data_IF_786212208950
#
_entry.id   IF_786212208950
#
_cell.length_a   1.000
_cell.length_b   1.000
_cell.length_c   1.000
_cell.angle_alpha   90.00
_cell.angle_beta   90.00
_cell.angle_gamma   90.00
#
_symmetry.space_group_name_H-M   'P 1'
#
loop_
_entity.id
_entity.type
_entity.pdbx_description
1 polymer ?
#
# COMPACT_ATOMS: atom_id res chain seq x y z
N UNK A 1 1.22 27.72 -24.54
CA UNK A 1 1.55 27.71 -25.90
C UNK A 1 1.31 25.86 -26.31
N UNK A 2 1.33 24.88 -26.30
CA UNK A 2 1.00 23.57 -26.81
C UNK A 2 -0.49 23.23 -27.21
N UNK A 3 -1.29 23.93 -26.29
CA UNK A 3 -2.70 23.76 -27.16
C UNK A 3 -2.80 24.70 -27.78
N UNK A 4 -2.08 25.69 -28.10
CA UNK A 4 -2.32 26.91 -29.15
C UNK A 4 -2.07 26.37 -30.55
N UNK A 5 -0.38 25.93 -30.42
CA UNK A 5 -0.32 24.99 -31.71
C UNK A 5 -0.77 24.28 -32.30
N UNK A 6 -1.00 23.31 -31.38
CA UNK A 6 -1.95 22.14 -32.00
C UNK A 6 -3.51 22.44 -32.08
N UNK A 7 -4.01 23.46 -32.40
CA UNK A 7 -5.23 23.82 -32.61
C UNK A 7 -4.80 24.37 -34.39
N UNK A 8 -5.57 23.71 -35.08
CA UNK A 8 -5.49 24.06 -36.67
C UNK A 8 -6.68 24.98 -36.93
N UNK A 9 -7.25 25.83 -35.92
CA UNK A 9 -8.23 26.92 -35.97
C UNK A 9 -7.41 27.60 -36.45
N UNK A 10 -6.28 27.99 -34.89
CA UNK A 10 -5.32 29.11 -34.23
C UNK A 10 -4.37 28.81 -35.26
N UNK A 11 -4.03 27.74 -35.50
CA UNK A 11 -3.25 28.04 -37.06
C UNK A 11 -3.55 28.54 -38.15
N UNK A 12 -4.31 28.77 -38.70
CA UNK A 12 -5.05 29.24 -40.10
C UNK A 12 -5.25 30.44 -39.60
N UNK A 13 -5.95 30.88 -38.70
CA UNK A 13 -6.10 32.35 -38.24
C UNK A 13 -4.56 33.14 -38.11
N UNK A 14 -3.95 32.60 -37.77
CA UNK A 14 -2.50 33.29 -37.82
C UNK A 14 -1.58 33.23 -39.23
N UNK A 15 -2.04 32.32 -39.94
CA UNK A 15 -1.51 32.62 -41.44
C UNK A 15 -2.21 33.41 -42.32
N UNK A 16 -3.84 33.19 -41.97
CA UNK A 16 -4.72 34.70 -42.31
C UNK A 16 -4.13 35.87 -42.15
N UNK A 17 -4.31 36.06 -41.11
CA UNK A 17 -3.23 37.21 -39.85
C UNK A 17 -1.92 37.96 -40.94
N UNK A 18 -1.23 36.88 -41.52
CA UNK A 18 0.12 37.14 -41.95
C UNK A 18 -0.08 37.53 -43.09
N UNK A 19 -0.76 36.95 -43.78
CA UNK A 19 -1.05 37.42 -45.26
C UNK A 19 -1.80 39.21 -45.36
N UNK A 20 -3.07 39.17 -44.50
CA UNK A 20 -3.48 40.02 -44.27
C UNK A 20 -2.78 41.27 -43.83
N UNK A 21 -1.69 41.03 -43.25
CA UNK A 21 -0.71 42.27 -42.86
C UNK A 21 0.54 42.62 -44.09
N UNK A 22 0.53 41.11 -44.63
CA UNK A 22 1.46 41.47 -46.02
C UNK A 22 0.78 41.96 -46.91
N UNK A 23 -0.52 42.39 -47.10
CA UNK A 23 -1.53 43.06 -48.20
C UNK A 23 -1.44 44.21 -47.83
N UNK A 24 -1.54 44.65 -46.61
CA UNK A 24 -1.87 45.63 -45.82
C UNK A 24 -0.35 46.39 -46.12
N UNK A 25 0.60 46.04 -46.01
CA UNK A 25 2.33 46.75 -46.12
C UNK A 25 2.23 46.92 -47.81
N UNK A 26 1.58 45.89 -48.70
CA UNK A 26 2.08 46.59 -50.09
C UNK A 26 0.77 47.43 -50.36
N UNK A 27 -0.39 47.78 -49.72
CA UNK A 27 -1.14 48.38 -49.89
C UNK A 27 -0.72 49.89 -49.43
N UNK A 28 -0.13 50.26 -47.99
CA UNK A 28 0.81 51.24 -47.32
C UNK A 28 1.88 52.01 -48.43
N UNK A 29 2.82 50.61 -49.07
CA UNK A 29 3.66 51.15 -50.52
C UNK A 29 3.14 51.80 -51.20
N UNK A 30 1.98 51.35 -51.88
CA UNK A 30 0.90 52.30 -52.85
C UNK A 30 -0.12 53.18 -52.53
N UNK A 31 -0.18 52.97 -51.89
CA UNK A 31 -1.27 54.59 -51.59
C UNK A 31 -1.26 54.94 -49.71
N UNK A 32 -1.56 55.92 -50.12
CA UNK A 32 -1.55 56.36 -48.90
C UNK A 32 -2.59 56.38 -47.11
N UNK A 33 -2.21 56.57 -45.67
CA UNK A 33 -2.80 55.90 -44.99
C UNK A 33 -4.41 56.30 -44.94
N UNK A 34 -4.79 57.34 -45.58
CA UNK A 34 -6.17 57.75 -45.74
C UNK A 34 -7.17 57.48 -46.79
N UNK A 35 -6.61 55.86 -47.65
CA UNK A 35 -6.75 55.28 -48.60
C UNK A 35 -8.25 54.33 -47.99
N UNK A 36 -9.49 54.48 -48.65
CA UNK A 36 -10.36 53.23 -48.07
C UNK A 36 -10.20 51.67 -47.98
N UNK A 37 -9.26 51.22 -49.25
CA UNK A 37 -8.56 50.02 -48.72
C UNK A 37 -8.02 49.56 -47.89
N UNK A 38 -6.68 50.28 -47.47
CA UNK A 38 -5.69 50.69 -46.29
C UNK A 38 -6.83 50.71 -45.12
N UNK A 39 -7.83 51.27 -44.78
CA UNK A 39 -8.29 51.54 -43.90
C UNK A 39 -9.27 49.83 -43.81
N UNK A 40 -9.37 49.35 -44.65
CA UNK A 40 -10.21 47.88 -44.39
C UNK A 40 -9.53 47.46 -44.28
N UNK A 41 -8.26 47.15 -44.59
CA UNK A 41 -7.33 46.08 -44.30
C UNK A 41 -6.77 46.30 -43.06
N UNK A 42 -6.47 47.92 -42.22
CA UNK A 42 -6.17 47.53 -40.86
C UNK A 42 -7.26 47.22 -40.48
N UNK A 43 -8.21 47.28 -40.12
CA UNK A 43 -9.64 46.61 -39.60
C UNK A 43 -9.50 45.51 -39.75
N UNK A 44 -9.52 44.59 -40.45
CA UNK A 44 -9.70 43.71 -40.89
C UNK A 44 -8.23 43.04 -39.90
N UNK A 45 -7.33 43.46 -40.19
CA UNK A 45 -6.14 42.75 -39.25
C UNK A 45 -6.15 43.09 -37.75
N UNK A 46 -6.61 44.19 -37.60
CA UNK A 46 -7.25 44.33 -35.88
C UNK A 46 -8.51 43.22 -35.51
N UNK A 47 -8.99 43.11 -36.37
CA UNK A 47 -10.34 41.90 -36.12
C UNK A 47 -9.95 40.78 -36.03
N UNK A 48 -9.22 40.06 -36.79
CA UNK A 48 -7.73 38.87 -36.98
C UNK A 48 -7.45 38.99 -35.84
N UNK A 49 -6.58 39.74 -35.00
CA UNK A 49 -5.89 39.90 -33.94
C UNK A 49 -6.70 39.74 -32.73
N UNK A 50 -8.30 40.17 -32.94
CA UNK A 50 -8.79 40.23 -31.57
C UNK A 50 -9.53 38.72 -31.61
N UNK A 51 -9.95 37.73 -33.00
CA UNK A 51 -10.20 36.77 -32.94
C UNK A 51 -9.10 35.46 -32.47
N UNK A 52 -8.24 35.96 -32.49
CA UNK A 52 -6.83 35.12 -32.15
C UNK A 52 -6.63 35.62 -30.70
N UNK A 53 -6.95 36.23 -30.28
CA UNK A 53 -6.69 36.21 -28.56
C UNK A 53 -8.02 36.00 -28.40
N UNK A 54 -9.24 36.33 -28.82
CA UNK A 54 -10.32 35.45 -28.00
C UNK A 54 -10.34 34.02 -28.42
N UNK A 55 -9.66 33.58 -29.09
CA UNK A 55 -9.67 31.95 -29.29
C UNK A 55 -8.36 31.38 -28.32
N UNK A 56 -7.06 32.74 -28.00
CA UNK A 56 -6.27 31.84 -27.10
C UNK A 56 -6.77 31.75 -25.94
N UNK A 57 -7.42 33.31 -25.54
CA UNK A 57 -8.31 32.94 -24.16
C UNK A 57 -9.05 31.60 -23.95
N UNK A 58 -10.21 30.84 -24.79
CA UNK A 58 -10.73 29.72 -24.66
C UNK A 58 -9.74 28.70 -24.10
N UNK A 59 -8.26 28.22 -25.02
CA UNK A 59 -8.24 27.20 -25.04
C UNK A 59 -6.74 27.39 -23.55
N UNK A 60 -6.46 28.55 -23.13
CA UNK A 60 -5.95 28.15 -22.10
C UNK A 60 -6.48 28.47 -20.55
N UNK A 61 -7.48 28.62 -21.00
CA UNK A 61 -8.45 28.97 -19.99
C UNK A 61 -7.78 30.29 -18.57
N UNK A 62 -8.42 30.21 -17.72
CA UNK A 62 -7.97 31.38 -16.74
C UNK A 62 -7.07 30.92 -16.11
N UNK A 63 -5.86 29.80 -16.72
CA UNK A 63 -4.99 30.00 -15.75
C UNK A 63 -3.39 31.23 -16.70
N UNK A 64 -4.01 31.52 -17.55
CA UNK A 64 -3.06 32.55 -18.21
C UNK A 64 -3.26 33.83 -17.90
N UNK A 65 -2.13 34.71 -16.74
CA UNK A 65 -2.53 36.34 -16.29
C UNK A 65 -2.28 36.79 -17.91
N UNK A 66 -3.73 37.69 -17.97
CA UNK A 66 -4.32 38.57 -18.62
C UNK A 66 -3.84 39.36 -19.29
N UNK A 67 -2.48 39.99 -19.11
CA UNK A 67 -1.77 41.18 -19.14
C UNK A 67 -0.56 41.20 -19.80
N UNK A 68 -0.14 40.24 -20.76
CA UNK A 68 1.44 40.38 -20.73
C UNK A 68 1.58 39.25 -22.30
N UNK A 69 0.61 38.59 -22.41
CA UNK A 69 0.11 37.07 -23.18
C UNK A 69 0.85 37.53 -24.85
N UNK A 70 -0.17 39.03 -25.38
CA UNK A 70 -0.40 39.40 -27.05
C UNK A 70 1.30 39.33 -27.62
N UNK A 71 1.51 40.14 -27.24
CA UNK A 71 2.78 40.41 -27.96
C UNK A 71 3.87 39.58 -27.93
N UNK A 72 4.14 38.29 -26.65
CA UNK A 72 5.79 37.97 -26.27
C UNK A 72 5.22 36.53 -26.99
N UNK A 73 3.63 36.12 -26.46
CA UNK A 73 3.39 34.34 -27.27
C UNK A 73 3.28 34.80 -28.96
N UNK A 74 3.27 36.11 -29.58
CA UNK A 74 3.02 35.67 -30.95
C UNK A 74 4.45 36.36 -31.60
N UNK A 75 5.48 36.89 -30.88
CA UNK A 75 6.63 36.99 -31.59
C UNK A 75 7.41 35.50 -30.63
N UNK A 76 7.18 34.46 -30.19
CA UNK A 76 7.59 33.35 -29.87
C UNK A 76 7.49 32.40 -30.86
N UNK A 77 6.01 32.38 -31.28
CA UNK A 77 5.46 31.71 -32.24
C UNK A 77 6.11 31.93 -33.74
N UNK A 78 5.50 33.29 -33.77
CA UNK A 78 6.42 33.68 -35.21
C UNK A 78 8.01 33.15 -35.47
N UNK A 79 8.74 33.16 -34.43
CA UNK A 79 10.28 33.03 -34.16
C UNK A 79 10.70 31.43 -34.39
N UNK A 80 9.22 30.55 -33.91
CA UNK A 80 9.44 29.39 -33.31
C UNK A 80 9.41 28.30 -34.95
N UNK A 81 9.39 28.94 -36.19
CA UNK A 81 9.04 28.31 -37.46
C UNK A 81 10.71 27.74 -37.80
N UNK A 82 11.44 27.52 -36.92
CA UNK A 82 13.03 26.52 -37.23
C UNK A 82 12.63 25.24 -36.48
N UNK A 83 12.85 24.42 -37.34
CA UNK A 83 12.25 22.97 -36.73
C UNK A 83 13.65 22.81 -35.86
N UNK A 84 14.36 23.19 -35.60
CA UNK A 84 14.99 22.55 -34.12
C UNK A 84 14.33 22.78 -32.98
N UNK A 85 14.59 23.79 -32.86
CA UNK A 85 13.32 24.49 -31.23
C UNK A 85 11.83 23.45 -31.29
N UNK A 86 10.96 23.29 -32.27
CA UNK A 86 10.45 22.43 -32.32
C UNK A 86 10.24 21.14 -31.63
N UNK A 87 11.84 20.59 -32.37
CA UNK A 87 11.85 19.20 -31.66
C UNK A 87 12.50 19.68 -29.98
N UNK A 88 12.92 20.43 -29.59
CA UNK A 88 13.47 20.93 -28.20
C UNK A 88 12.35 20.93 -27.42
N UNK A 89 10.99 21.36 -27.96
CA UNK A 89 10.00 21.98 -27.17
C UNK A 89 9.49 20.53 -27.08
N UNK A 90 9.00 19.38 -28.22
CA UNK A 90 8.99 18.55 -28.27
C UNK A 90 9.21 17.21 -27.35
N UNK A 91 10.88 17.42 -27.18
CA UNK A 91 11.37 16.88 -25.58
C UNK A 91 11.18 17.53 -23.97
N UNK A 92 11.16 18.59 -24.68
CA UNK A 92 10.54 19.40 -22.87
C UNK A 92 9.42 18.69 -22.56
N UNK A 93 8.33 18.58 -24.16
CA UNK A 93 6.92 18.13 -23.15
C UNK A 93 7.06 16.82 -22.85
N UNK A 94 7.56 16.18 -23.44
CA UNK A 94 7.98 14.72 -23.02
C UNK A 94 8.30 14.49 -22.12
N UNK A 95 9.73 15.32 -21.53
CA UNK A 95 10.04 14.78 -20.16
C UNK A 95 9.26 15.43 -19.02
N UNK A 96 8.72 17.09 -19.52
CA UNK A 96 7.16 17.34 -18.60
C UNK A 96 6.28 16.39 -17.92
N UNK A 97 5.96 15.58 -19.30
CA UNK A 97 5.16 14.52 -19.36
C UNK A 97 5.11 13.09 -18.37
N UNK A 98 6.84 12.47 -18.30
CA UNK A 98 7.57 11.78 -17.73
C UNK A 98 7.61 12.13 -16.23
N UNK A 99 7.96 13.28 -16.02
CA UNK A 99 7.74 13.56 -14.31
C UNK A 99 6.58 13.53 -13.73
N UNK A 100 5.79 14.59 -14.31
CA UNK A 100 3.96 13.85 -14.22
C UNK A 100 3.48 12.76 -13.73
N UNK A 101 3.97 11.90 -14.85
CA UNK A 101 3.65 10.35 -15.07
C UNK A 101 4.47 9.79 -13.67
N UNK A 102 5.60 10.25 -13.42
CA UNK A 102 6.74 9.40 -11.94
C UNK A 102 5.93 10.30 -10.83
N UNK A 103 5.38 11.32 -10.95
CA UNK A 103 4.75 11.60 -9.58
C UNK A 103 3.26 11.40 -9.47
N UNK A 104 2.21 11.11 -10.01
CA UNK A 104 1.53 10.22 -10.02
C UNK A 104 1.72 8.70 -9.55
N UNK A 105 2.53 7.88 -10.13
CA UNK A 105 3.11 6.61 -9.51
C UNK A 105 3.59 6.49 -9.08
N UNK A 106 4.41 7.46 -7.69
CA UNK A 106 4.71 7.95 -6.55
C UNK A 106 3.53 8.12 -5.65
N UNK A 107 2.02 8.84 -5.95
CA UNK A 107 0.86 8.86 -5.12
C UNK A 107 0.22 7.52 -5.21
N UNK A 108 0.24 7.27 -6.25
CA UNK A 108 -0.89 5.84 -6.42
C UNK A 108 0.24 4.53 -5.49
N UNK A 109 1.35 4.60 -5.63
CA UNK A 109 2.22 3.80 -4.83
C UNK A 109 1.60 3.94 -3.02
N UNK A 110 1.94 5.56 -2.47
CA UNK A 110 1.42 5.89 -1.36
C UNK A 110 0.16 5.51 -1.08
N UNK A 111 -0.84 5.96 -1.86
CA UNK A 111 -1.89 5.28 -1.35
C UNK A 111 -2.49 3.92 -1.52
N UNK A 112 -1.74 2.73 -2.01
CA UNK A 112 -1.38 1.30 -2.29
C UNK A 112 -1.03 0.89 -0.75
N UNK A 113 0.26 2.08 -0.29
CA UNK A 113 1.01 1.44 1.10
C UNK A 113 0.27 1.21 1.66
N UNK A 114 -0.69 2.92 2.36
CA UNK A 114 -1.55 3.35 3.22
C UNK A 114 -2.43 2.22 3.55
N UNK A 115 -3.19 1.37 2.23
CA UNK A 115 -3.89 0.27 2.91
C UNK A 115 -3.27 -0.66 2.68
N UNK A 116 -2.37 -0.85 2.24
CA UNK A 116 -1.34 -2.89 3.02
C UNK A 116 -1.27 -2.57 4.12
N UNK A 117 -0.52 -1.18 4.80
CA UNK A 117 -0.32 -0.74 6.41
C UNK A 117 -1.39 -1.48 7.13
N UNK A 118 -2.92 -0.74 6.59
CA UNK A 118 -4.48 -0.70 7.48
C UNK A 118 -4.70 -2.28 6.92
N UNK A 119 -4.27 -3.20 5.90
CA UNK A 119 -4.89 -4.41 6.47
C UNK A 119 -4.02 -5.43 6.93
N UNK A 120 -2.46 -5.03 7.11
CA UNK A 120 -1.56 -5.61 7.94
C UNK A 120 -2.00 -5.06 9.43
N UNK A 121 -2.64 -3.85 9.68
CA UNK A 121 -3.17 -3.72 11.03
C UNK A 121 -4.28 -4.69 11.80
N UNK A 122 -5.27 -5.04 10.67
CA UNK A 122 -6.55 -5.89 10.52
C UNK A 122 -6.34 -7.55 10.65
N UNK A 123 -5.51 -7.87 10.15
CA UNK A 123 -4.73 -9.22 10.51
C UNK A 123 -4.24 -9.86 11.04
N UNK A 124 -3.62 -8.74 12.08
CA UNK A 124 -2.86 -8.44 13.24
C UNK A 124 -3.71 -8.85 14.29
N UNK A 125 -5.01 -8.02 14.65
CA UNK A 125 -5.95 -8.13 15.79
C UNK A 125 -6.61 -9.34 15.24
N UNK A 126 -7.00 -9.30 13.79
CA UNK A 126 -7.71 -10.98 13.59
C UNK A 126 -6.89 -12.18 14.01
N UNK A 127 -5.60 -12.44 13.69
CA UNK A 127 -4.86 -13.40 14.25
C UNK A 127 -4.55 -13.33 15.66
N UNK A 128 -4.79 -12.47 16.73
CA UNK A 128 -5.08 -12.52 17.63
C UNK A 128 -6.32 -13.05 18.28
N UNK A 129 -7.16 -12.48 18.02
CA UNK A 129 -8.62 -13.36 18.46
C UNK A 129 -8.58 -14.47 18.12
N UNK A 130 -8.17 -14.80 16.77
CA UNK A 130 -8.25 -16.52 16.26
C UNK A 130 -7.50 -17.57 17.21
N UNK A 131 -6.18 -16.89 17.46
CA UNK A 131 -5.50 -18.10 18.90
C UNK A 131 -5.84 -17.74 19.79
N UNK A 132 -6.40 -16.56 20.67
CA UNK A 132 -7.55 -16.77 21.69
C UNK A 132 -9.03 -17.85 21.74
N UNK A 133 -9.36 -17.77 20.30
CA UNK A 133 -10.51 -18.73 20.52
C UNK A 133 -10.11 -20.15 20.12
N UNK A 134 -9.19 -20.54 19.60
CA UNK A 134 -8.22 -21.40 19.40
C UNK A 134 -7.75 -22.20 21.21
N UNK A 135 -7.17 -21.16 21.38
CA UNK A 135 -7.24 -21.68 23.31
C UNK A 135 -7.97 -21.57 23.78
N UNK A 136 -9.42 -21.29 23.42
CA UNK A 136 -10.67 -21.46 23.96
C UNK A 136 -11.51 -23.05 23.90
N UNK A 137 -11.15 -23.00 22.47
CA UNK A 137 -11.46 -24.58 21.87
C UNK A 137 -10.45 -25.63 22.62
N UNK A 138 -9.81 -25.31 22.79
CA UNK A 138 -8.33 -26.79 23.34
C UNK A 138 -8.98 -26.72 25.30
N UNK A 139 -9.26 -25.59 25.51
CA UNK A 139 -9.64 -25.86 26.78
C UNK A 139 -11.51 -26.49 27.09
N UNK A 140 -12.24 -26.41 26.04
CA UNK A 140 -13.31 -27.05 25.96
C UNK A 140 -13.65 -28.26 25.69
N UNK A 141 -11.80 -28.78 24.73
CA UNK A 141 -11.74 -29.93 24.78
C UNK A 141 -11.03 -30.97 25.59
N UNK A 142 -10.23 -30.06 26.24
CA UNK A 142 -9.90 -30.82 27.64
C UNK A 142 -11.11 -31.03 28.83
N UNK A 143 -11.74 -30.15 29.15
CA UNK A 143 -12.94 -30.54 29.96
C UNK A 143 -13.88 -31.24 29.80
N UNK A 144 -14.20 -31.30 27.99
CA UNK A 144 -14.88 -32.31 27.76
C UNK A 144 -14.44 -33.50 27.69
N UNK A 145 -13.48 -34.27 27.45
CA UNK A 145 -12.20 -35.21 27.28
C UNK A 145 -12.09 -35.64 28.69
N UNK A 146 -12.34 -34.54 29.54
CA UNK A 146 -12.28 -35.02 31.24
C UNK A 146 -13.50 -35.95 31.97
N UNK A 147 -14.87 -35.14 31.23
CA UNK A 147 -16.13 -34.92 32.08
C UNK A 147 -16.30 -36.33 31.04
N UNK A 148 -15.67 -36.81 29.83
CA UNK A 148 -16.11 -38.04 29.28
C UNK A 148 -15.45 -39.41 29.97
N UNK A 149 -13.92 -38.85 30.42
CA UNK A 149 -13.07 -39.85 31.12
C UNK A 149 -13.80 -40.43 32.59
N UNK A 150 -13.91 -39.18 33.51
CA UNK A 150 -14.96 -39.50 34.45
C UNK A 150 -16.19 -39.87 34.50
N UNK A 151 -17.09 -40.19 32.98
CA UNK A 151 -17.91 -40.86 33.26
C UNK A 151 -17.75 -42.21 32.53
N UNK A 152 -16.66 -42.77 31.77
CA UNK A 152 -16.39 -43.60 31.64
C UNK A 152 -15.96 -44.68 33.00
N UNK A 153 -14.72 -43.79 33.80
CA UNK A 153 -14.48 -44.25 35.04
C UNK A 153 -15.96 -44.47 36.24
N UNK A 154 -17.18 -43.76 35.82
CA UNK A 154 -17.46 -43.60 37.16
C UNK A 154 -19.00 -45.01 36.99
N UNK A 155 -19.10 -45.26 35.58
CA UNK A 155 -19.56 -46.81 35.27
C UNK A 155 -18.13 -47.96 35.01
N UNK A 156 -17.43 -47.85 35.46
CA UNK A 156 -16.45 -49.40 35.92
C UNK A 156 -16.04 -49.53 37.00
N UNK A 157 -16.09 -49.01 38.46
CA UNK A 157 -16.32 -49.18 39.28
C UNK A 157 -17.32 -48.82 41.29
N UNK A 158 -18.76 -50.07 40.76
CA UNK A 158 -19.53 -49.40 41.61
C UNK A 158 -18.84 -49.86 42.80
N UNK A 159 -17.72 -49.96 43.24
CA UNK A 159 -16.98 -50.14 44.89
C UNK A 159 -15.71 -49.14 45.27
N UNK A 160 -15.65 -47.77 44.79
CA UNK A 160 -14.85 -46.98 44.47
C UNK A 160 -15.48 -46.21 45.86
N UNK A 161 -16.79 -46.20 46.17
CA UNK A 161 -17.28 -45.55 47.18
C UNK A 161 -16.80 -45.90 48.83
N UNK A 162 -16.42 -47.18 49.02
CA UNK A 162 -15.63 -47.34 49.96
C UNK A 162 -14.25 -47.26 50.31
N UNK A 163 -13.77 -46.59 51.42
CA UNK A 163 -12.61 -46.56 51.70
C UNK A 163 -12.32 -47.54 52.12
N UNK A 164 -10.36 -47.64 51.60
CA UNK A 164 -9.89 -48.98 51.77
C UNK A 164 -9.53 -49.01 53.22
N UNK A 165 -10.28 -49.09 54.50
CA UNK A 165 -9.98 -49.41 55.95
C UNK A 165 -8.59 -49.93 56.37
N UNK A 166 -7.94 -49.90 56.06
CA UNK A 166 -6.83 -50.10 56.94
C UNK A 166 -6.58 -51.21 58.37
N UNK A 167 -7.22 -52.23 58.61
CA UNK A 167 -6.71 -53.05 59.96
C UNK A 167 -5.61 -52.19 60.08
N UNK A 168 -5.20 -51.95 61.39
CA UNK A 168 -4.00 -51.83 61.95
C UNK A 168 -4.27 -52.71 63.27
N UNK A 169 -3.23 -53.79 62.49
CA UNK A 169 -3.04 -55.18 62.92
C UNK A 169 -1.93 -54.99 64.26
N UNK A 170 -1.76 -55.36 65.30
CA UNK A 170 -1.05 -54.87 66.57
C UNK A 170 0.10 -55.92 66.19
N UNK A 171 1.05 -54.71 66.58
CA UNK A 171 2.67 -55.78 66.55
C UNK A 171 2.61 -57.16 66.86
N UNK A 172 3.02 -58.08 66.27
CA UNK A 172 2.82 -59.28 66.96
C UNK A 172 4.69 -59.47 67.44
N UNK A 173 4.37 -59.91 69.11
CA UNK A 173 5.41 -60.18 70.52
C UNK A 173 5.78 -61.34 70.25
N UNK A 174 6.91 -61.55 69.70
CA UNK A 174 7.48 -63.21 69.40
C UNK A 174 7.54 -63.62 71.29
N UNK A 175 7.29 -64.66 70.88
CA UNK A 175 6.54 -65.58 72.04
C UNK A 175 7.98 -66.39 72.95
N UNK A 176 8.77 -66.01 72.73
CA UNK A 176 10.25 -66.35 73.40
C UNK A 176 11.51 -65.86 73.35
N UNK A 177 12.22 -66.51 74.14
CA UNK A 177 13.72 -65.53 73.39
C UNK A 177 14.42 -66.68 72.49
N UNK A 178 15.39 -66.28 71.00
CA UNK A 178 15.72 -66.68 70.29
C UNK A 178 17.08 -67.64 70.75
N UNK A 179 16.84 -68.68 70.99
CA UNK A 179 17.58 -70.11 71.43
C UNK A 179 18.17 -70.60 70.31
N UNK A 180 18.32 -70.20 69.07
CA UNK A 180 18.89 -70.88 68.07
C UNK A 180 20.61 -70.75 67.85
N UNK A 181 21.24 -69.37 68.45
CA UNK A 181 22.39 -69.44 68.45
C UNK A 181 23.15 -70.38 69.40
N UNK A 182 22.47 -70.67 70.35
CA UNK A 182 22.95 -71.30 71.80
C UNK A 182 23.08 -72.68 71.12
N UNK A 183 22.26 -73.02 70.76
CA UNK A 183 22.21 -74.60 69.92
C UNK A 183 23.54 -74.60 68.66
N UNK A 184 23.72 -73.75 68.17
CA UNK A 184 24.68 -73.41 66.99
C UNK A 184 25.71 -73.75 67.38
N UNK A 185 26.36 -72.79 68.73
CA UNK A 185 27.01 -72.64 69.53
C UNK A 185 27.27 -74.20 70.29
N UNK A 186 26.54 -74.85 70.45
CA UNK A 186 26.67 -76.43 71.30
C UNK A 186 27.21 -77.19 69.97
N UNK A 187 26.41 -77.23 68.88
CA UNK A 187 26.86 -78.36 67.85
C UNK A 187 28.40 -77.93 67.15
N UNK A 188 28.56 -76.59 67.29
CA UNK A 188 30.43 -75.99 66.69
C UNK A 188 30.94 -76.61 67.71
N UNK A 189 30.53 -76.30 68.67
CA UNK A 189 32.07 -76.86 70.35
C UNK A 189 32.48 -78.71 70.44
N UNK A 190 31.05 -79.56 69.87
CA UNK A 190 31.07 -80.22 69.73
C UNK A 190 31.61 -81.18 68.43
N UNK A 191 31.57 -80.28 67.07
CA UNK A 191 32.11 -80.57 66.04
C UNK A 191 33.84 -80.24 66.12
N UNK A 192 34.34 -79.34 66.82
CA UNK A 192 35.62 -78.96 67.18
C UNK A 192 36.19 -79.71 67.21
N UNK A 193 35.55 -80.20 68.97
CA UNK A 193 36.63 -81.05 69.79
C UNK A 193 36.69 -82.02 68.98
N UNK A 194 36.11 -82.76 68.39
CA UNK A 194 36.12 -83.65 67.27
C UNK A 194 37.30 -83.64 66.55
N UNK A 195 37.31 -82.68 65.96
CA UNK A 195 38.59 -82.53 64.88
C UNK A 195 39.89 -82.07 65.37
N UNK A 196 40.50 -82.00 66.62
CA UNK A 196 41.42 -81.81 67.48
C UNK A 196 41.52 -83.46 68.15
#
# INVERSE_FOLDING_TARGET
>A
ALLLNADPVFRSTLENLAEARATLADYLGKWGPRHPKVKQFQVLVKETEQALLARSRRLLGSRAPASNLPETLLALLLKSNDGSRSALLQELVLEAATSDGIARQVESLGQSLAMLEERLHQNVQTSSTLTDLQRKHQVATAVFTSALAKLDLGKTDPFASYPLVQTLALPSQPAGPDTLKRKLALLGAVVGSLST
#
